data_IF_672313111709
#
_entry.id   IF_672313111709
#
_cell.length_a   1.000
_cell.length_b   1.000
_cell.length_c   1.000
_cell.angle_alpha   90.00
_cell.angle_beta   90.00
_cell.angle_gamma   90.00
#
_symmetry.space_group_name_H-M   'P 1'
#
loop_
_entity.id
_entity.type
_entity.pdbx_description
1 polymer ?
#
# COMPACT_ATOMS: atom_id res chain seq x y z
N UNK A 1 -48.18 -7.53 -6.60
CA UNK A 1 -47.48 -7.24 -7.96
C UNK A 1 -47.20 -6.36 -8.63
N UNK A 2 -46.31 -5.06 -8.61
CA UNK A 2 -45.29 -5.36 -9.97
C UNK A 2 -43.62 -5.75 -9.27
N UNK A 3 -42.95 -5.96 -10.66
CA UNK A 3 -41.64 -6.40 -10.43
C UNK A 3 -40.68 -4.60 -11.09
N UNK A 4 -40.03 -4.43 -10.10
CA UNK A 4 -38.73 -3.21 -10.71
C UNK A 4 -37.23 -3.58 -9.94
N UNK A 5 -36.12 -3.62 -11.32
CA UNK A 5 -34.97 -4.24 -10.95
C UNK A 5 -34.00 -3.60 -10.19
N UNK A 6 -32.94 -4.57 -9.77
CA UNK A 6 -31.93 -4.04 -8.84
C UNK A 6 -31.54 -3.89 -7.69
N UNK A 7 -30.02 -4.29 -7.29
CA UNK A 7 -29.23 -4.34 -5.99
C UNK A 7 -29.69 -3.03 -4.99
N UNK A 8 -30.45 -2.97 -3.80
CA UNK A 8 -29.93 -1.97 -3.17
C UNK A 8 -29.15 -2.48 -1.85
N UNK A 9 -27.87 -2.05 -2.75
CA UNK A 9 -26.26 -1.80 -2.23
C UNK A 9 -26.56 -0.20 -1.41
N UNK A 10 -26.93 0.05 -0.27
CA UNK A 10 -27.23 1.03 0.73
C UNK A 10 -25.66 1.43 1.02
N UNK A 11 -25.47 2.59 -0.14
CA UNK A 11 -23.96 3.72 0.91
C UNK A 11 -24.84 4.28 1.83
N UNK A 12 -24.26 4.91 2.66
CA UNK A 12 -24.61 6.07 3.90
C UNK A 12 -23.65 6.86 3.68
N UNK A 13 -23.76 7.88 2.81
CA UNK A 13 -23.28 9.23 2.84
C UNK A 13 -24.22 10.39 3.56
N UNK A 14 -23.35 11.12 4.78
CA UNK A 14 -23.87 12.39 4.73
C UNK A 14 -22.94 13.20 5.70
N UNK A 15 -22.04 14.33 4.27
CA UNK A 15 -22.22 15.25 4.58
C UNK A 15 -21.90 15.37 3.18
N UNK A 16 -22.53 16.62 3.06
CA UNK A 16 -22.71 17.17 1.14
C UNK A 16 -21.78 18.38 0.88
N UNK A 17 -20.70 18.58 -0.48
CA UNK A 17 -20.56 19.99 -0.67
C UNK A 17 -19.92 19.71 -2.14
N UNK A 18 -20.29 20.59 -3.24
CA UNK A 18 -20.13 20.64 -4.20
C UNK A 18 -18.79 20.30 -4.97
N UNK A 19 -18.87 19.67 -6.30
CA UNK A 19 -18.00 19.23 -7.19
C UNK A 19 -16.84 20.40 -7.91
N UNK A 20 -15.77 19.93 -8.18
CA UNK A 20 -15.74 18.64 -9.35
C UNK A 20 -14.98 17.67 -9.72
N UNK A 21 -15.11 17.18 -10.46
CA UNK A 21 -14.60 15.47 -11.26
C UNK A 21 -12.64 16.00 -11.03
N UNK A 22 -12.14 16.31 -9.98
CA UNK A 22 -10.86 16.51 -10.60
C UNK A 22 -9.87 14.85 -10.35
N UNK A 23 -9.49 14.89 -11.95
CA UNK A 23 -8.83 13.88 -11.91
C UNK A 23 -7.26 14.55 -11.65
N UNK A 24 -7.15 14.80 -10.49
CA UNK A 24 -6.06 15.35 -9.30
C UNK A 24 -5.63 13.70 -8.76
N UNK A 25 -4.61 12.56 -9.29
CA UNK A 25 -3.29 12.31 -8.67
C UNK A 25 -3.56 12.67 -7.25
N UNK A 26 -4.19 11.47 -6.46
CA UNK A 26 -3.97 11.91 -4.75
C UNK A 26 -2.57 11.23 -5.10
N UNK A 27 -1.52 12.12 -4.74
CA UNK A 27 -0.19 12.04 -4.77
C UNK A 27 -0.26 10.73 -4.02
N UNK A 28 0.39 9.97 -5.23
CA UNK A 28 -0.22 8.53 -4.64
C UNK A 28 1.46 8.15 -3.76
N UNK A 29 1.11 8.23 -2.23
CA UNK A 29 1.98 8.26 -1.52
C UNK A 29 1.70 6.20 -1.71
N UNK A 30 3.18 5.74 -1.69
CA UNK A 30 2.83 4.23 -2.11
C UNK A 30 2.14 3.52 -0.82
N UNK A 31 1.11 2.98 -1.05
CA UNK A 31 0.35 2.39 -0.52
C UNK A 31 0.88 1.17 0.42
N UNK A 32 0.99 0.71 1.69
CA UNK A 32 1.32 -0.26 2.60
C UNK A 32 1.50 -1.62 1.34
N UNK A 33 2.54 -2.33 0.92
CA UNK A 33 2.54 -3.41 0.47
C UNK A 33 1.23 -4.37 1.08
N UNK A 34 0.39 -5.18 0.18
CA UNK A 34 -1.07 -6.11 0.86
C UNK A 34 -0.04 -7.05 1.79
N UNK A 35 0.94 -7.48 1.23
CA UNK A 35 1.64 -8.50 1.89
C UNK A 35 2.18 -8.19 3.28
N UNK A 36 2.01 -7.11 3.89
CA UNK A 36 2.99 -6.17 4.66
C UNK A 36 2.30 -5.50 5.54
N UNK A 37 2.60 -4.95 6.74
CA UNK A 37 1.99 -4.54 7.79
C UNK A 37 2.75 -3.27 7.69
N UNK A 38 2.48 -1.99 7.43
CA UNK A 38 2.89 -0.80 7.68
C UNK A 38 2.64 0.49 9.14
N UNK A 39 3.42 0.58 9.79
CA UNK A 39 3.17 1.17 11.48
C UNK A 39 4.48 2.32 11.28
N UNK A 40 3.93 3.89 11.69
CA UNK A 40 5.32 4.62 12.02
C UNK A 40 6.59 4.50 11.07
N UNK A 41 6.56 4.41 9.94
CA UNK A 41 7.98 4.08 8.99
C UNK A 41 8.26 2.89 8.76
N UNK A 42 7.46 2.05 9.59
CA UNK A 42 8.10 0.32 9.81
C UNK A 42 7.64 -0.37 8.93
N UNK A 43 7.77 -1.20 7.67
CA UNK A 43 7.41 -1.74 6.93
C UNK A 43 7.81 -3.26 7.63
N UNK A 44 6.97 -4.46 7.68
CA UNK A 44 7.03 -5.39 8.38
C UNK A 44 6.21 -6.78 7.68
N UNK A 45 6.86 -6.97 6.60
CA UNK A 45 7.01 -8.01 5.88
C UNK A 45 7.64 -9.52 6.24
N UNK A 46 7.98 -10.20 7.48
CA UNK A 46 8.11 -11.04 8.06
C UNK A 46 7.68 -12.19 7.33
N UNK A 47 7.89 -13.10 7.02
CA UNK A 47 7.10 -14.51 7.12
C UNK A 47 6.29 -14.54 6.63
N UNK A 48 6.10 -13.76 5.10
CA UNK A 48 5.49 -13.73 4.26
C UNK A 48 5.36 -14.43 2.66
N UNK A 49 6.75 -15.32 2.60
CA UNK A 49 6.87 -16.09 1.86
C UNK A 49 7.35 -15.32 0.37
N UNK A 50 7.62 -14.25 0.84
CA UNK A 50 8.14 -13.43 -0.31
C UNK A 50 9.38 -13.95 -1.24
N UNK A 51 9.37 -13.67 -2.27
CA UNK A 51 10.80 -14.51 -3.03
C UNK A 51 11.39 -13.18 -3.79
N UNK A 52 10.47 -12.11 -3.52
CA UNK A 52 11.48 -10.91 -3.81
C UNK A 52 11.45 -9.90 -3.38
N UNK A 53 11.63 -8.37 -3.46
CA UNK A 53 11.50 -7.39 -2.32
C UNK A 53 10.29 -6.91 -3.31
N UNK A 54 9.16 -6.06 -2.16
CA UNK A 54 8.20 -5.63 -2.35
C UNK A 54 7.92 -4.10 -3.24
N UNK A 55 7.67 -4.06 -4.07
CA UNK A 55 8.20 -2.88 -5.04
C UNK A 55 7.47 -1.60 -4.70
N UNK A 56 6.17 -1.73 -3.43
CA UNK A 56 5.57 -0.48 -2.99
C UNK A 56 5.38 -0.44 -1.42
N UNK A 57 6.73 0.33 -1.51
CA UNK A 57 6.89 0.49 0.15
C UNK A 57 6.75 2.43 0.00
N UNK A 58 6.10 2.46 1.11
CA UNK A 58 6.03 4.11 1.34
C UNK A 58 7.43 4.87 1.25
N UNK A 59 7.19 5.67 0.86
CA UNK A 59 8.77 6.68 0.83
C UNK A 59 8.88 7.21 2.04
N UNK A 60 8.45 7.24 2.92
CA UNK A 60 8.71 7.68 4.47
C UNK A 60 9.17 6.56 5.15
N UNK A 61 9.26 5.12 4.47
CA UNK A 61 9.75 4.10 5.08
C UNK A 61 11.23 4.43 5.60
N UNK A 62 11.48 4.07 7.60
CA UNK A 62 13.11 4.38 7.75
C UNK A 62 13.33 2.79 7.95
N UNK A 63 12.70 1.77 8.03
CA UNK A 63 12.82 0.73 8.48
C UNK A 63 11.97 -0.52 7.60
N UNK A 64 12.30 -1.99 7.40
CA UNK A 64 11.87 -2.99 6.41
C UNK A 64 12.43 -3.91 7.23
N UNK A 65 11.36 -4.80 7.50
CA UNK A 65 11.79 -6.05 8.20
C UNK A 65 11.26 -7.09 7.08
N UNK A 66 12.49 -8.25 6.39
CA UNK A 66 11.94 -9.10 5.42
C UNK A 66 12.56 -10.55 5.49
N UNK A 67 12.80 -10.57 7.33
CA UNK A 67 13.30 -11.78 7.91
C UNK A 67 12.26 -12.83 7.64
N UNK A 68 13.03 -14.16 7.22
CA UNK A 68 12.45 -15.39 7.30
C UNK A 68 11.41 -15.16 6.02
N UNK A 69 11.81 -14.98 4.72
CA UNK A 69 10.93 -14.95 3.47
C UNK A 69 12.30 -15.64 2.62
N UNK A 70 11.96 -15.44 1.33
CA UNK A 70 12.47 -17.05 0.70
C UNK A 70 13.37 -16.02 -0.62
N UNK A 71 13.51 -14.54 -0.14
CA UNK A 71 14.87 -14.01 -1.26
C UNK A 71 15.90 -14.39 -1.08
N UNK A 72 15.94 -14.57 -2.54
CA UNK A 72 17.92 -15.42 -2.53
C UNK A 72 18.84 -14.57 -3.17
N UNK A 73 18.45 -13.21 -3.59
CA UNK A 73 19.06 -12.35 -4.15
C UNK A 73 18.64 -10.78 -3.98
N UNK A 74 19.22 -10.21 -3.58
CA UNK A 74 18.88 -8.77 -3.25
C UNK A 74 19.42 -8.08 -4.53
N UNK A 75 18.37 -6.95 -5.60
CA UNK A 75 19.53 -6.55 -6.46
C UNK A 75 20.27 -5.06 -6.24
N UNK A 76 21.02 -5.07 -6.91
CA UNK A 76 21.78 -3.49 -6.82
C UNK A 76 21.08 -2.84 -7.00
N UNK A 77 20.48 -1.72 -5.76
CA UNK A 77 19.85 -0.62 -5.88
C UNK A 77 18.60 -0.67 -5.78
N UNK A 78 17.86 -2.07 -5.06
CA UNK A 78 16.61 -2.45 -5.00
C UNK A 78 16.13 -1.54 -3.86
N UNK A 79 16.56 -0.71 -3.15
CA UNK A 79 16.04 0.12 -1.84
C UNK A 79 16.72 1.55 -2.15
N UNK A 80 17.28 1.91 -3.56
CA UNK A 80 17.99 3.39 -3.87
C UNK A 80 16.94 4.25 -3.90
N UNK A 81 15.58 4.10 -4.43
CA UNK A 81 14.53 4.62 -4.47
C UNK A 81 14.05 5.45 -2.96
N UNK A 82 14.24 4.44 -2.29
CA UNK A 82 13.73 4.51 -0.52
C UNK A 82 14.73 5.43 0.42
N UNK A 83 14.93 6.82 0.02
CA UNK A 83 16.16 7.32 0.77
C UNK A 83 15.75 7.67 1.91
N UNK A 84 14.90 7.94 2.92
CA UNK A 84 14.29 7.37 4.06
C UNK A 84 14.86 6.46 5.06
N UNK A 85 15.11 5.23 3.82
CA UNK A 85 15.01 3.43 4.57
C UNK A 85 16.73 3.65 5.41
N UNK A 86 16.66 3.80 6.52
CA UNK A 86 17.82 3.77 7.38
C UNK A 86 18.44 2.23 8.41
N UNK A 87 17.43 1.08 7.80
CA UNK A 87 17.43 -0.14 8.60
C UNK A 87 17.02 -1.19 7.70
N UNK A 88 17.39 -2.00 7.70
CA UNK A 88 17.23 -3.45 6.90
C UNK A 88 16.92 -4.62 7.72
#
# INVERSE_FOLDING_TARGET
MPLIEGPLYYVTERDQGNLPLRNTHCDEKPLCPMACSCDGGVVDCREKGLVEIPGAIPEDTLEIRLELNQIQEIPPRAFAAYKALTKM
#
